data_IF_617213631461
#
_entry.id   IF_617213631461
#
_cell.length_a   1.000
_cell.length_b   1.000
_cell.length_c   1.000
_cell.angle_alpha   90.00
_cell.angle_beta   90.00
_cell.angle_gamma   90.00
#
_symmetry.space_group_name_H-M   'P 1'
#
loop_
_entity.id
_entity.type
_entity.pdbx_description
1 polymer ?
#
# COMPACT_ATOMS: atom_id res chain seq x y z
N UNK A 1 -46.36 -50.23 44.42
CA UNK A 1 -46.01 -48.91 43.78
C UNK A 1 -45.13 -49.03 42.93
N UNK A 2 -45.37 -48.90 41.54
CA UNK A 2 -44.31 -49.44 40.67
C UNK A 2 -43.85 -47.92 40.27
N UNK A 3 -42.46 -48.11 40.31
CA UNK A 3 -41.40 -47.35 39.73
C UNK A 3 -41.29 -46.97 38.33
N UNK A 4 -41.30 -46.09 37.64
CA UNK A 4 -41.29 -45.43 36.50
C UNK A 4 -40.15 -45.26 35.79
N UNK A 5 -39.48 -45.54 34.96
CA UNK A 5 -37.84 -45.85 34.62
C UNK A 5 -38.16 -44.71 32.98
N UNK A 6 -37.23 -43.60 33.25
CA UNK A 6 -37.27 -42.69 32.45
C UNK A 6 -35.85 -42.87 31.93
N UNK A 7 -36.05 -43.41 30.21
CA UNK A 7 -34.80 -43.45 29.34
C UNK A 7 -34.85 -41.98 28.50
N UNK A 8 -33.42 -41.74 28.55
CA UNK A 8 -32.90 -40.25 27.70
C UNK A 8 -32.96 -40.17 26.25
N UNK A 9 -33.91 -39.11 25.89
CA UNK A 9 -33.63 -38.75 24.55
C UNK A 9 -32.38 -38.67 23.82
N UNK A 10 -31.94 -39.31 22.55
CA UNK A 10 -31.44 -39.57 21.71
C UNK A 10 -30.89 -38.03 21.29
N UNK A 11 -29.79 -37.73 21.01
CA UNK A 11 -29.11 -36.45 20.65
C UNK A 11 -28.68 -36.80 19.32
N UNK A 12 -29.24 -36.06 18.27
CA UNK A 12 -28.66 -35.90 16.99
C UNK A 12 -27.88 -35.14 16.31
N UNK A 13 -26.78 -36.16 16.14
CA UNK A 13 -25.37 -35.62 15.56
C UNK A 13 -25.15 -34.36 14.64
N UNK A 14 -24.94 -33.33 14.18
CA UNK A 14 -24.88 -32.75 13.45
C UNK A 14 -23.94 -33.20 12.15
N UNK A 15 -24.79 -33.43 11.13
CA UNK A 15 -24.19 -33.89 9.74
C UNK A 15 -23.39 -32.91 9.21
N UNK A 16 -21.91 -33.55 9.14
CA UNK A 16 -20.79 -33.18 8.72
C UNK A 16 -20.72 -32.69 7.21
N UNK A 17 -21.50 -31.78 6.60
CA UNK A 17 -21.41 -31.24 5.30
C UNK A 17 -20.00 -31.20 4.63
N UNK A 18 -19.75 -32.62 4.40
CA UNK A 18 -18.63 -32.97 3.46
C UNK A 18 -18.27 -32.07 1.81
N UNK A 19 -17.16 -30.89 2.95
CA UNK A 19 -17.09 -30.12 1.74
C UNK A 19 -16.33 -30.98 0.32
N UNK A 20 -16.94 -30.61 -1.07
CA UNK A 20 -16.33 -31.15 -2.11
C UNK A 20 -14.93 -30.93 -2.25
N UNK A 21 -14.25 -31.68 -2.81
CA UNK A 21 -12.98 -31.23 -2.80
C UNK A 21 -12.41 -30.04 -3.82
N UNK A 22 -11.86 -29.13 -2.97
CA UNK A 22 -11.76 -27.97 -4.45
C UNK A 22 -10.42 -28.48 -5.31
N UNK A 23 -11.12 -28.80 -6.87
CA UNK A 23 -10.24 -28.95 -7.42
C UNK A 23 -9.49 -27.70 -7.91
N UNK A 24 -8.18 -27.51 -7.68
CA UNK A 24 -7.39 -26.32 -8.08
C UNK A 24 -7.16 -26.86 -9.38
N UNK A 25 -7.40 -25.53 -10.15
CA UNK A 25 -7.05 -25.87 -12.04
C UNK A 25 -5.71 -25.67 -12.33
N UNK A 26 -5.57 -25.74 -13.40
CA UNK A 26 -4.79 -26.07 -13.96
C UNK A 26 -3.93 -24.47 -14.31
N UNK A 27 -2.64 -24.78 -13.57
CA UNK A 27 -1.50 -23.50 -13.68
C UNK A 27 -1.52 -23.41 -15.09
N UNK A 28 -1.11 -22.17 -15.79
CA UNK A 28 -0.71 -21.53 -16.89
C UNK A 28 0.69 -21.71 -16.50
N UNK A 29 1.41 -21.73 -17.72
CA UNK A 29 2.87 -22.42 -18.05
C UNK A 29 3.25 -21.17 -17.86
N UNK A 30 4.52 -21.17 -17.94
CA UNK A 30 5.34 -19.28 -18.28
C UNK A 30 5.26 -18.93 -19.82
N UNK A 31 5.28 -19.71 -20.52
CA UNK A 31 5.16 -19.33 -21.74
C UNK A 31 3.88 -18.47 -22.23
N UNK A 32 2.53 -18.94 -21.51
CA UNK A 32 1.50 -19.04 -21.98
C UNK A 32 1.20 -17.38 -21.17
N UNK A 33 1.73 -17.39 -19.37
CA UNK A 33 1.85 -16.09 -19.19
C UNK A 33 2.14 -15.20 -20.00
N UNK A 34 3.67 -15.43 -20.19
CA UNK A 34 4.32 -14.44 -21.08
C UNK A 34 3.46 -13.39 -22.47
N UNK A 35 2.89 -15.06 -22.91
CA UNK A 35 1.65 -14.56 -24.26
C UNK A 35 0.99 -14.03 -24.15
N UNK A 36 0.15 -13.88 -22.82
CA UNK A 36 -1.11 -13.08 -22.33
C UNK A 36 -0.68 -12.02 -21.74
N UNK A 37 0.38 -11.62 -21.13
CA UNK A 37 1.30 -10.49 -21.20
C UNK A 37 1.77 -9.41 -22.38
N UNK A 38 2.26 -10.04 -23.06
CA UNK A 38 2.33 -9.47 -24.55
C UNK A 38 0.57 -9.37 -25.62
N UNK A 39 -0.10 -10.29 -25.41
CA UNK A 39 -1.95 -9.90 -26.00
C UNK A 39 -2.11 -8.31 -24.99
N UNK A 40 -2.18 -8.56 -23.56
CA UNK A 40 -2.23 -7.40 -23.18
C UNK A 40 -2.01 -5.93 -23.32
N UNK A 41 -0.56 -6.32 -24.51
CA UNK A 41 -0.40 -4.73 -25.05
C UNK A 41 -1.12 -4.20 -26.21
N UNK A 42 -1.47 -5.36 -26.93
CA UNK A 42 -2.31 -4.91 -27.92
C UNK A 42 -3.06 -3.94 -28.27
N UNK A 43 -3.11 -3.28 -29.49
CA UNK A 43 -3.85 -1.86 -30.19
C UNK A 43 -5.23 -2.17 -30.05
N UNK A 44 -5.75 -3.79 -30.05
CA UNK A 44 -7.15 -4.19 -30.01
C UNK A 44 -7.66 -4.35 -28.73
N UNK A 45 -8.50 -3.55 -28.65
CA UNK A 45 -9.47 -4.10 -26.55
C UNK A 45 -10.00 -4.94 -26.29
N UNK A 46 -10.35 -5.45 -27.36
CA UNK A 46 -11.16 -7.31 -27.35
C UNK A 46 -9.90 -8.40 -27.28
N UNK A 47 -8.46 -8.10 -27.72
CA UNK A 47 -7.59 -8.79 -27.14
C UNK A 47 -6.87 -8.63 -25.75
N UNK A 48 -6.90 -7.02 -25.51
CA UNK A 48 -6.33 -6.98 -24.21
C UNK A 48 -6.99 -7.76 -22.78
N UNK A 49 -8.67 -7.36 -23.20
CA UNK A 49 -9.63 -8.00 -22.31
C UNK A 49 -9.83 -9.58 -22.05
N UNK A 50 -9.18 -10.00 -23.50
CA UNK A 50 -8.84 -11.51 -23.40
C UNK A 50 -7.63 -12.08 -22.88
N UNK A 51 -6.71 -11.30 -22.85
CA UNK A 51 -5.76 -11.62 -22.22
C UNK A 51 -5.30 -11.47 -20.34
N UNK A 52 -6.10 -10.14 -20.08
CA UNK A 52 -6.47 -10.13 -18.74
C UNK A 52 -7.60 -11.16 -18.06
N UNK A 53 -8.30 -11.78 -18.92
CA UNK A 53 -9.05 -13.02 -18.35
C UNK A 53 -8.06 -14.18 -18.29
N UNK A 54 -6.67 -14.71 -19.41
CA UNK A 54 -6.67 -15.74 -19.15
C UNK A 54 -5.51 -15.38 -17.69
N UNK A 55 -5.25 -14.39 -17.80
CA UNK A 55 -4.44 -14.12 -16.49
C UNK A 55 -5.46 -14.06 -15.35
N UNK A 56 -6.50 -14.30 -15.32
CA UNK A 56 -7.37 -14.43 -14.28
C UNK A 56 -6.96 -14.89 -12.57
N UNK A 57 -6.07 -15.97 -12.54
CA UNK A 57 -5.31 -16.57 -11.56
C UNK A 57 -3.64 -16.15 -10.90
N UNK A 58 -3.51 -15.34 -11.56
CA UNK A 58 -1.85 -14.98 -11.85
C UNK A 58 -1.92 -13.63 -11.29
N UNK A 59 -1.34 -13.25 -10.18
CA UNK A 59 -1.20 -12.70 -8.80
C UNK A 59 -0.01 -11.65 -9.78
N UNK A 60 1.16 -11.83 -10.05
CA UNK A 60 2.24 -11.47 -10.35
C UNK A 60 2.19 -10.77 -11.79
N UNK A 61 1.67 -11.69 -12.83
CA UNK A 61 1.59 -10.90 -14.88
C UNK A 61 0.04 -10.23 -14.25
N UNK A 62 -0.95 -10.12 -13.07
CA UNK A 62 -2.30 -9.35 -13.34
C UNK A 62 -1.53 -7.90 -12.81
N UNK A 63 -0.60 -7.70 -11.60
CA UNK A 63 -0.23 -6.61 -11.07
C UNK A 63 0.87 -6.18 -12.06
N UNK A 64 1.87 -6.84 -12.67
CA UNK A 64 2.31 -6.21 -13.87
C UNK A 64 1.83 -5.51 -14.76
N UNK A 65 0.58 -6.20 -15.47
CA UNK A 65 -0.25 -5.08 -16.49
C UNK A 65 -0.86 -4.36 -15.75
N UNK A 66 -1.72 -4.09 -14.51
CA UNK A 66 -2.16 -3.07 -13.47
C UNK A 66 -1.19 -1.76 -13.43
N UNK A 67 0.44 -2.36 -13.23
CA UNK A 67 0.97 -1.17 -12.74
C UNK A 67 1.44 -0.55 -14.69
N UNK A 68 2.00 -0.81 -15.39
CA UNK A 68 2.57 -0.81 -16.87
C UNK A 68 2.36 -0.91 -18.28
N UNK A 69 0.40 -1.29 -18.00
CA UNK A 69 0.25 -1.44 -19.24
C UNK A 69 -0.48 0.22 -19.83
N UNK A 70 -0.21 0.85 -21.07
CA UNK A 70 -0.47 1.79 -21.37
C UNK A 70 -1.35 2.26 -21.78
N UNK A 71 -2.77 0.91 -21.58
CA UNK A 71 -3.80 1.49 -21.94
C UNK A 71 -4.95 1.72 -20.36
N UNK A 72 -5.53 2.06 -19.96
CA UNK A 72 -6.32 2.50 -19.26
C UNK A 72 -7.27 1.76 -18.77
N UNK A 73 -7.86 1.26 -19.66
CA UNK A 73 -9.04 0.39 -19.34
C UNK A 73 -8.65 -1.01 -18.98
N UNK A 74 -7.44 -1.55 -19.49
CA UNK A 74 -6.65 -2.44 -19.28
C UNK A 74 -6.44 -2.26 -17.76
N UNK A 75 -5.69 -1.86 -17.51
CA UNK A 75 -4.89 -1.54 -16.44
C UNK A 75 -6.22 -1.34 -15.57
N UNK A 76 -7.38 -1.10 -15.47
CA UNK A 76 -8.65 -0.86 -14.11
C UNK A 76 -9.02 -2.58 -14.83
N UNK A 77 -8.94 -3.01 -15.75
CA UNK A 77 -9.77 -4.68 -15.59
C UNK A 77 -8.89 -5.38 -14.73
N UNK A 78 -7.38 -5.64 -15.26
CA UNK A 78 -6.12 -5.98 -14.25
C UNK A 78 -6.57 -5.89 -12.97
N UNK A 79 -6.42 -4.69 -12.38
CA UNK A 79 -6.71 -4.58 -10.84
C UNK A 79 -7.89 -4.70 -10.35
N UNK A 80 -9.52 -4.79 -11.39
CA UNK A 80 -10.84 -5.19 -10.80
C UNK A 80 -10.80 -6.46 -10.49
N UNK A 81 -10.04 -7.64 -11.15
CA UNK A 81 -9.62 -8.67 -11.01
C UNK A 81 -8.57 -9.10 -10.02
N UNK A 82 -7.31 -8.57 -9.41
CA UNK A 82 -6.85 -8.78 -8.44
C UNK A 82 -7.38 -8.42 -7.22
N UNK A 83 -8.69 -8.21 -7.14
CA UNK A 83 -9.30 -7.33 -6.10
C UNK A 83 -10.02 -8.09 -5.73
N UNK A 84 -10.17 -8.98 -6.56
CA UNK A 84 -11.08 -10.58 -6.19
C UNK A 84 -10.24 -11.94 -5.77
N UNK A 85 -9.19 -12.02 -5.75
CA UNK A 85 -7.96 -12.88 -5.10
C UNK A 85 -7.94 -12.64 -3.73
N UNK A 86 -7.15 -13.63 -3.34
CA UNK A 86 -7.55 -13.63 -1.24
C UNK A 86 -5.82 -13.17 -1.52
N UNK A 87 -4.79 -12.40 -2.01
CA UNK A 87 -3.80 -12.27 -1.44
C UNK A 87 -3.20 -10.95 -1.88
N UNK A 88 -4.35 -9.92 -2.02
CA UNK A 88 -4.01 -8.33 -2.81
C UNK A 88 -2.71 -7.62 -1.81
N UNK A 89 -2.50 -7.71 -0.55
CA UNK A 89 -1.63 -6.62 -0.36
C UNK A 89 -0.36 -6.69 -0.78
N UNK A 90 0.35 -7.44 -1.08
CA UNK A 90 0.82 -7.52 -2.37
C UNK A 90 1.44 -6.99 -3.46
N UNK A 91 0.23 -7.24 -4.19
CA UNK A 91 0.15 -7.14 -5.95
C UNK A 91 -0.12 -5.29 -5.65
N UNK A 92 -1.17 -5.10 -5.03
CA UNK A 92 -1.37 -3.50 -4.92
C UNK A 92 -0.38 -2.65 -4.22
N UNK A 93 0.11 -3.36 -3.84
CA UNK A 93 1.46 -2.45 -3.29
C UNK A 93 2.60 -2.42 -4.27
N UNK A 94 2.72 -3.24 -4.89
CA UNK A 94 3.82 -3.39 -6.59
C UNK A 94 3.17 -2.52 -7.29
N UNK A 95 2.01 -2.33 -7.48
CA UNK A 95 0.99 -1.03 -8.34
C UNK A 95 1.38 0.16 -7.79
N UNK A 96 1.13 0.62 -6.67
CA UNK A 96 1.70 1.92 -6.07
C UNK A 96 2.79 2.39 -6.34
N UNK A 97 3.70 1.41 -6.12
CA UNK A 97 5.30 1.84 -6.39
C UNK A 97 5.59 1.83 -7.17
N UNK A 98 5.40 0.89 -8.19
CA UNK A 98 5.97 0.96 -9.70
C UNK A 98 5.14 1.53 -10.51
N UNK A 99 4.50 1.80 -10.62
CA UNK A 99 3.21 2.26 -11.56
C UNK A 99 3.42 3.52 -11.99
N UNK A 100 3.90 4.09 -13.43
CA UNK A 100 4.36 5.47 -13.79
C UNK A 100 3.03 6.06 -14.05
N UNK A 101 1.45 5.53 -14.25
CA UNK A 101 0.33 5.81 -13.96
C UNK A 101 0.10 6.20 -12.24
N UNK A 102 -0.57 7.84 -12.60
CA UNK A 102 -1.13 8.30 -11.61
C UNK A 102 -2.55 7.68 -10.99
N UNK A 103 -3.50 7.06 -11.94
CA UNK A 103 -4.66 6.93 -11.23
C UNK A 103 -4.83 5.45 -11.29
N UNK A 104 -3.55 4.25 -11.47
CA UNK A 104 -3.27 2.91 -11.09
C UNK A 104 -2.38 3.06 -10.10
N UNK A 105 -1.74 4.19 -9.29
CA UNK A 105 -0.65 3.96 -8.64
C UNK A 105 -1.98 4.56 -7.04
N UNK A 106 -2.86 5.70 -7.38
CA UNK A 106 -3.76 6.27 -6.31
C UNK A 106 -4.47 4.96 -5.56
N UNK A 107 -4.88 4.25 -6.88
CA UNK A 107 -6.37 3.94 -7.07
C UNK A 107 -6.07 1.93 -6.41
N UNK A 108 -4.28 1.97 -6.55
CA UNK A 108 -4.42 0.60 -5.35
C UNK A 108 -3.83 1.25 -4.21
N UNK A 109 -3.23 2.45 -3.55
CA UNK A 109 -3.00 2.78 -2.36
C UNK A 109 -4.59 2.74 -1.82
N UNK A 110 -5.60 3.79 -2.56
CA UNK A 110 -7.01 3.60 -1.15
C UNK A 110 -7.21 2.11 -1.48
N UNK A 111 -7.15 0.67 -1.81
CA UNK A 111 -7.15 -0.47 -1.76
C UNK A 111 -6.81 -0.71 -0.72
N UNK A 112 -5.75 -0.35 -0.21
CA UNK A 112 -4.82 -0.80 0.72
C UNK A 112 -5.35 0.13 1.86
N UNK A 113 -6.41 -0.21 3.00
CA UNK A 113 -6.81 0.45 3.99
C UNK A 113 -6.24 -0.23 5.40
N UNK A 114 -5.67 0.01 6.32
CA UNK A 114 -5.06 -0.53 7.23
C UNK A 114 -3.89 -1.11 6.99
N UNK A 115 -3.34 -1.63 5.94
CA UNK A 115 -2.24 -1.91 5.59
C UNK A 115 -0.69 -1.04 6.02
N UNK A 116 -0.30 -0.77 7.36
CA UNK A 116 0.21 0.14 7.58
C UNK A 116 2.02 0.10 6.71
N UNK A 117 1.81 -1.06 7.06
CA UNK A 117 4.01 -1.64 6.23
C UNK A 117 3.52 -1.32 4.68
N UNK A 118 2.66 -1.86 3.99
CA UNK A 118 2.34 -1.49 3.13
C UNK A 118 2.18 -0.33 2.50
N UNK A 119 1.81 1.07 3.01
CA UNK A 119 1.87 2.15 3.27
C UNK A 119 2.91 2.92 3.14
N UNK A 120 3.52 2.78 4.32
CA UNK A 120 5.10 3.11 4.35
C UNK A 120 5.74 2.91 4.00
N UNK A 121 5.93 1.72 3.01
CA UNK A 121 6.60 1.45 1.88
C UNK A 121 6.67 2.07 0.46
N UNK A 122 5.24 1.97 0.30
CA UNK A 122 4.72 3.61 -0.90
C UNK A 122 5.62 4.63 -0.32
N UNK A 123 4.98 5.45 0.56
CA UNK A 123 5.30 6.81 1.01
C UNK A 123 6.72 6.60 0.87
N UNK A 124 7.69 5.58 1.21
CA UNK A 124 9.26 5.93 1.38
C UNK A 124 9.88 6.01 -0.02
N UNK A 125 9.34 5.08 -0.99
CA UNK A 125 9.80 4.10 -2.32
C UNK A 125 8.87 4.85 -3.18
N UNK A 126 7.86 4.96 -3.31
CA UNK A 126 7.10 4.97 -4.99
C UNK A 126 7.74 6.08 -5.44
N UNK A 127 7.59 5.85 -6.72
CA UNK A 127 7.88 6.77 -8.09
C UNK A 127 6.74 7.60 -8.17
N UNK A 128 5.88 7.08 -7.75
CA UNK A 128 4.09 8.56 -7.78
C UNK A 128 4.80 9.36 -7.07
N UNK A 129 4.18 10.48 -6.87
CA UNK A 129 4.33 11.79 -6.17
C UNK A 129 2.75 11.81 -4.97
N UNK A 130 1.58 11.73 -6.33
CA UNK A 130 0.11 11.47 -5.59
C UNK A 130 0.00 10.36 -4.69
N UNK A 131 0.88 9.17 -4.85
CA UNK A 131 0.50 8.12 -4.42
C UNK A 131 1.32 8.11 -3.07
N UNK A 132 2.54 8.48 -2.87
CA UNK A 132 3.32 8.87 -1.62
C UNK A 132 2.50 9.93 -0.57
N UNK A 133 2.23 10.83 -1.30
CA UNK A 133 1.22 11.91 -0.51
C UNK A 133 -0.33 11.03 -0.41
N UNK A 134 -0.49 10.38 -0.79
CA UNK A 134 -2.30 9.68 -0.17
C UNK A 134 -1.47 8.34 1.02
N UNK A 135 -0.35 7.92 0.58
CA UNK A 135 -0.02 6.52 1.58
C UNK A 135 0.59 7.15 2.97
N UNK A 136 1.16 8.45 2.29
CA UNK A 136 1.39 9.25 4.37
C UNK A 136 -0.20 10.13 4.60
N UNK A 137 -0.83 10.32 3.88
CA UNK A 137 -2.17 10.71 4.56
C UNK A 137 -3.19 9.66 5.43
N UNK A 138 -3.09 8.69 4.82
CA UNK A 138 -3.09 7.16 5.55
C UNK A 138 -2.57 6.47 6.27
N UNK A 139 -1.65 6.91 6.60
CA UNK A 139 -0.65 6.83 7.70
C UNK A 139 -0.92 8.01 9.03
N UNK A 140 -1.81 8.62 8.89
CA UNK A 140 -1.80 10.15 9.71
C UNK A 140 -1.91 9.51 11.42
N UNK A 141 -2.79 8.36 11.44
CA UNK A 141 -2.38 7.81 12.47
C UNK A 141 -1.55 6.85 13.27
N UNK A 142 -0.23 6.74 12.87
CA UNK A 142 0.39 5.73 13.13
C UNK A 142 1.75 6.86 13.10
N UNK A 143 2.02 7.07 14.16
CA UNK A 143 3.11 8.19 14.76
C UNK A 143 4.48 7.80 14.35
N UNK A 144 4.52 6.63 14.47
CA UNK A 144 6.13 5.47 14.31
C UNK A 144 5.79 5.04 12.91
N UNK A 145 4.95 5.12 11.69
CA UNK A 145 5.07 5.01 10.54
C UNK A 145 5.59 6.13 10.05
N UNK A 146 4.82 7.27 10.60
CA UNK A 146 5.13 8.63 9.81
C UNK A 146 7.07 9.50 10.17
N UNK A 147 6.90 8.94 11.47
CA UNK A 147 8.27 8.95 11.84
C UNK A 147 9.80 8.48 10.86
N UNK A 148 9.16 6.79 10.82
CA UNK A 148 10.05 6.17 10.28
C UNK A 148 10.09 7.13 8.15
N UNK A 149 8.91 7.31 8.12
CA UNK A 149 8.77 8.34 7.00
C UNK A 149 9.63 9.67 6.43
N UNK A 150 9.90 9.85 7.92
CA UNK A 150 10.19 11.25 7.60
C UNK A 150 11.58 11.31 7.55
N UNK A 151 12.19 9.94 8.72
CA UNK A 151 13.69 9.73 8.45
C UNK A 151 14.28 9.32 7.23
N UNK A 152 13.25 8.02 6.35
CA UNK A 152 14.07 7.67 6.05
C UNK A 152 13.23 7.02 4.08
N UNK A 153 12.59 8.55 3.98
CA UNK A 153 12.10 8.88 2.92
C UNK A 153 13.25 9.07 1.29
N UNK A 154 12.82 8.42 0.09
CA UNK A 154 14.10 9.04 -0.64
C UNK A 154 13.43 10.21 -1.30
N UNK A 155 12.26 10.48 -0.64
CA UNK A 155 11.56 11.91 -1.42
C UNK A 155 11.78 12.93 -0.40
N UNK A 156 12.06 13.64 -0.31
CA UNK A 156 11.63 15.40 0.34
C UNK A 156 10.11 15.42 0.74
N UNK A 157 9.58 15.30 -0.11
CA UNK A 157 8.13 15.98 -0.18
C UNK A 157 6.99 15.16 1.11
N UNK A 158 7.74 13.51 0.84
CA UNK A 158 7.15 12.75 1.60
C UNK A 158 7.34 12.67 2.89
N UNK A 159 8.52 13.17 3.42
CA UNK A 159 9.44 13.61 4.64
C UNK A 159 8.75 14.73 5.39
N UNK A 160 8.47 15.81 4.22
CA UNK A 160 7.91 17.13 4.98
C UNK A 160 6.60 16.61 5.41
N UNK A 161 5.67 16.20 4.63
CA UNK A 161 4.59 15.75 4.88
C UNK A 161 4.11 15.09 6.17
N UNK A 162 5.03 13.74 6.27
CA UNK A 162 4.69 13.04 7.46
C UNK A 162 5.69 14.31 9.04
N UNK A 163 6.62 15.07 8.54
CA UNK A 163 6.75 15.81 10.32
C UNK A 163 5.83 17.03 10.24
N UNK A 164 4.68 17.02 9.37
CA UNK A 164 3.78 18.21 9.63
C UNK A 164 2.09 17.20 10.54
N UNK A 165 2.27 15.85 9.74
CA UNK A 165 1.60 15.31 10.98
C UNK A 165 1.95 15.07 12.24
N UNK A 166 3.14 14.96 12.28
CA UNK A 166 4.16 14.87 14.07
C UNK A 166 4.26 16.20 14.44
N UNK A 167 3.56 17.54 14.01
CA UNK A 167 4.11 18.79 14.78
C UNK A 167 3.62 19.10 15.96
N UNK A 168 3.24 17.97 16.72
CA UNK A 168 2.86 18.33 18.11
C UNK A 168 4.25 16.71 18.53
N UNK A 169 4.60 16.27 18.10
CA UNK A 169 5.88 15.14 18.52
C UNK A 169 7.12 15.92 18.66
N UNK A 170 7.97 16.56 19.29
CA UNK A 170 8.72 17.44 19.59
C UNK A 170 10.24 16.62 19.44
N UNK A 171 9.94 15.06 20.26
CA UNK A 171 11.09 14.17 19.53
C UNK A 171 11.06 13.80 18.32
N UNK A 172 10.16 13.47 17.61
CA UNK A 172 9.74 13.16 16.13
C UNK A 172 10.65 13.89 15.50
N UNK A 173 10.58 15.68 15.65
CA UNK A 173 10.75 16.64 14.86
C UNK A 173 11.95 17.19 14.83
N UNK A 174 13.15 16.41 16.71
CA UNK A 174 14.41 16.59 16.70
C UNK A 174 15.39 15.83 16.08
N UNK A 175 14.72 15.00 16.38
CA UNK A 175 14.72 13.80 15.13
C UNK A 175 15.45 13.49 13.68
N UNK A 176 14.40 14.11 13.03
CA UNK A 176 14.21 14.51 11.99
C UNK A 176 15.00 15.97 11.64
N UNK A 177 15.34 16.71 12.17
CA UNK A 177 16.19 17.78 12.12
C UNK A 177 17.55 17.04 12.62
N UNK A 178 18.08 16.11 13.10
CA UNK A 178 19.47 15.86 13.01
C UNK A 178 19.79 14.29 12.29
N UNK A 179 18.89 13.70 12.26
CA UNK A 179 19.18 12.01 11.83
C UNK A 179 18.15 12.05 10.05
N UNK A 180 17.25 12.94 9.67
CA UNK A 180 17.44 12.86 8.28
C UNK A 180 18.23 13.13 7.24
N UNK A 181 18.36 12.33 6.27
CA UNK A 181 18.85 12.55 5.06
C UNK A 181 19.11 13.54 4.21
N UNK A 182 17.48 14.07 3.95
CA UNK A 182 17.18 15.12 3.29
C UNK A 182 17.72 16.90 3.97
N UNK A 183 18.19 17.83 3.61
CA UNK A 183 18.38 18.89 4.12
C UNK A 183 17.60 19.68 4.38
N UNK A 184 16.42 19.41 3.12
CA UNK A 184 15.16 20.02 3.02
C UNK A 184 13.83 19.84 4.44
N UNK A 185 14.36 18.69 4.66
CA UNK A 185 13.53 17.86 5.48
C UNK A 185 13.79 18.06 6.84
N UNK A 186 15.49 18.40 7.00
CA UNK A 186 16.10 18.97 8.47
C UNK A 186 15.46 20.40 8.72
N UNK A 187 15.27 21.11 7.69
CA UNK A 187 15.11 22.40 7.76
C UNK A 187 13.36 22.36 7.92
N UNK A 188 12.81 21.76 7.23
CA UNK A 188 11.04 21.85 7.87
C UNK A 188 11.45 21.47 9.25
N UNK A 189 12.15 20.02 9.85
CA UNK A 189 11.92 20.24 11.27
C UNK A 189 12.32 21.14 11.91
N UNK A 190 13.29 21.83 12.20
CA UNK A 190 13.61 23.10 12.81
C UNK A 190 12.79 24.14 12.58
N UNK A 191 12.35 24.60 11.40
CA UNK A 191 11.13 25.64 11.22
C UNK A 191 9.74 25.39 11.99
N UNK A 192 9.19 23.71 12.07
CA UNK A 192 8.21 23.35 13.31
C UNK A 192 8.78 23.49 14.46
N UNK A 193 10.07 23.41 15.06
CA UNK A 193 9.97 23.52 16.58
C UNK A 193 10.12 24.75 16.73
N UNK A 194 10.92 25.71 15.74
CA UNK A 194 11.03 27.01 16.34
C UNK A 194 9.46 27.92 16.50
N UNK A 195 8.20 26.69 15.76
CA UNK A 195 7.03 27.84 15.17
C UNK A 195 7.18 28.81 14.17
N UNK A 196 8.33 28.91 13.46
CA UNK A 196 8.55 30.09 12.24
C UNK A 196 7.52 29.49 11.41
N UNK A 197 6.23 30.01 11.14
CA UNK A 197 5.72 29.82 10.22
C UNK A 197 5.44 30.26 9.01
N UNK A 198 6.57 31.41 8.86
CA UNK A 198 7.26 32.13 7.60
C UNK A 198 8.16 31.23 7.21
N UNK A 199 9.11 30.65 7.96
CA UNK A 199 9.96 29.90 7.23
C UNK A 199 8.83 28.28 6.21
N UNK A 200 8.46 27.77 6.99
CA UNK A 200 7.23 26.84 6.56
C UNK A 200 6.36 27.25 5.49
N UNK A 201 5.79 28.38 5.35
CA UNK A 201 5.54 28.87 3.98
C UNK A 201 5.83 29.34 2.89
N UNK A 202 7.36 29.51 3.12
CA UNK A 202 8.38 29.60 2.36
C UNK A 202 8.72 28.19 1.43
N UNK A 203 9.07 27.27 2.50
CA UNK A 203 8.99 25.82 2.10
C UNK A 203 8.09 25.44 1.26
N UNK A 204 7.42 26.13 1.52
CA UNK A 204 5.48 25.37 1.18
C UNK A 204 5.19 25.95 -0.63
N UNK A 205 5.67 27.46 -0.47
CA UNK A 205 5.06 28.73 -1.40
C UNK A 205 6.39 27.98 -2.93
N UNK A 206 7.41 27.51 -2.32
CA UNK A 206 8.25 27.02 -3.50
C UNK A 206 7.29 25.45 -3.80
N UNK A 207 6.66 24.86 -3.31
CA UNK A 207 5.66 23.93 -3.91
C UNK A 207 4.69 23.88 -4.14
N UNK A 208 3.89 24.73 -4.06
CA UNK A 208 2.62 25.27 -5.00
C UNK A 208 1.19 24.80 -3.70
N UNK A 209 0.18 26.02 -3.57
CA UNK A 209 -0.95 25.99 -4.16
C UNK A 209 -1.52 24.40 -4.23
N UNK A 210 -2.28 24.10 -2.58
CA UNK A 210 -3.67 23.15 -2.65
C UNK A 210 -4.02 22.89 -1.43
N UNK A 211 -5.31 23.55 -0.93
CA UNK A 211 -5.90 23.70 0.47
C UNK A 211 -6.75 22.52 0.71
N UNK A 212 -6.13 21.70 2.02
CA UNK A 212 -7.49 20.52 2.69
C UNK A 212 -6.74 20.80 3.93
N UNK A 213 -8.12 20.40 5.32
CA UNK A 213 -7.47 20.30 6.44
C UNK A 213 -8.10 18.92 7.44
N UNK A 214 -7.65 18.73 8.22
CA UNK A 214 -7.41 17.35 8.52
C UNK A 214 -8.32 16.83 9.25
N UNK A 215 -8.39 15.36 9.83
CA UNK A 215 -9.66 14.56 10.21
C UNK A 215 -8.66 14.22 11.54
N UNK A 216 -9.82 13.65 12.28
CA UNK A 216 -9.95 13.42 13.74
C UNK A 216 -9.69 11.73 14.15
N UNK A 217 -9.49 11.40 15.54
CA UNK A 217 -9.41 10.60 16.27
C UNK A 217 -9.12 9.14 15.72
N UNK A 218 -8.81 8.40 16.81
CA UNK A 218 -8.66 7.18 17.05
C UNK A 218 -7.15 6.03 17.04
N UNK A 219 -6.66 6.08 18.64
CA UNK A 219 -5.20 5.15 19.08
C UNK A 219 -5.24 3.92 18.78
N UNK A 220 -4.83 3.10 18.34
CA UNK A 220 -4.12 1.75 18.34
C UNK A 220 -2.60 2.11 17.80
N UNK A 221 -2.00 0.99 18.84
CA UNK A 221 -0.39 0.66 18.61
C UNK A 221 0.09 -0.52 17.67
N UNK A 222 0.63 0.62 16.57
CA UNK A 222 1.75 -0.43 15.88
C UNK A 222 2.66 -0.96 15.57
N UNK A 223 3.01 -1.68 16.36
CA UNK A 223 4.99 -2.28 16.20
C UNK A 223 5.16 -2.50 14.82
N UNK A 224 6.07 -1.72 14.38
CA UNK A 224 6.60 -2.57 12.69
C UNK A 224 7.30 -3.68 12.84
N UNK A 225 7.03 -4.12 11.62
CA UNK A 225 8.06 -5.23 11.26
C UNK A 225 9.50 -5.73 11.38
N UNK A 226 10.17 -5.88 12.23
CA UNK A 226 12.01 -5.41 12.26
C UNK A 226 11.96 -6.22 11.08
N UNK A 227 11.57 -7.42 10.49
CA UNK A 227 12.12 -7.86 8.96
C UNK A 227 11.93 -7.06 8.04
N UNK A 228 11.23 -5.98 7.91
CA UNK A 228 10.91 -5.06 6.78
C UNK A 228 11.75 -4.02 6.64
N UNK A 229 12.23 -3.43 8.36
CA UNK A 229 13.24 -2.14 8.52
C UNK A 229 14.69 -2.56 7.83
N UNK A 230 14.89 -4.18 7.89
CA UNK A 230 16.27 -4.98 7.32
C UNK A 230 16.23 -4.85 6.36
N UNK A 231 15.02 -5.38 5.53
CA UNK A 231 14.97 -5.32 3.89
C UNK A 231 15.37 -4.08 3.33
N UNK A 232 14.98 -2.42 3.63
CA UNK A 232 14.57 -1.36 3.30
C UNK A 232 16.28 -1.24 3.64
N UNK A 233 16.80 -1.40 4.56
CA UNK A 233 18.52 -0.48 4.69
C UNK A 233 19.24 -1.53 3.49
N UNK A 234 19.17 -2.93 3.23
CA UNK A 234 19.85 -3.58 2.42
C UNK A 234 19.89 -3.24 1.05
N UNK A 235 18.19 -2.54 0.86
CA UNK A 235 18.67 -1.78 -1.40
C UNK A 235 19.09 -0.32 -1.10
N UNK A 236 18.55 0.12 0.10
CA UNK A 236 19.46 1.09 -0.06
C UNK A 236 21.09 1.11 0.05
N UNK A 237 21.77 0.48 0.97
CA UNK A 237 23.21 0.19 0.76
C UNK A 237 23.66 -0.16 -0.25
N UNK A 238 23.17 -1.37 -1.23
CA UNK A 238 23.47 -2.18 -2.14
C UNK A 238 23.11 -1.26 -3.70
N UNK A 239 22.14 -0.44 -3.30
CA UNK A 239 21.49 0.53 -5.00
C UNK A 239 22.85 1.54 -5.50
N UNK A 240 23.65 2.14 -4.64
CA UNK A 240 24.38 3.29 -5.12
C UNK A 240 25.31 2.98 -6.33
#
# INVERSE_FOLDING_TARGET
>A
MRKQVNSPRGGNAPQEKRKSPVMCGPHMGGAEISKAVGLAASRSPRKRAAAVRMLAQDEDALSYVAAHSFYADTRKEALGRLLKLPRIVFPLKYIAMHSPHEDSAISAVEKLSREDGALQGIAVLSQNKEARMLAVQKLSWSEECLKFVALHTAHADSGIRALRSLQWNAEALKLAETDSSHPEVRAAASAILRKDTGVLLRILENEGSSDAPPPAGGMHSCRADEDFIKGLREILENGG
#
